data_IF_464765522205
#
_entry.id   IF_464765522205
#
_cell.length_a   1.000
_cell.length_b   1.000
_cell.length_c   1.000
_cell.angle_alpha   90.00
_cell.angle_beta   90.00
_cell.angle_gamma   90.00
#
_symmetry.space_group_name_H-M   'P 1'
#
loop_
_entity.id
_entity.type
_entity.pdbx_description
1 polymer ?
#
# COMPACT_ATOMS: atom_id res chain seq x y z
N UNK A 1 -17.32 28.54 -9.14
CA UNK A 1 -16.74 28.49 -10.39
C UNK A 1 -17.73 27.39 -11.56
N UNK A 2 -18.44 28.34 -12.41
CA UNK A 2 -19.04 27.88 -13.34
C UNK A 2 -18.24 27.18 -14.34
N UNK A 3 -18.51 25.43 -14.41
CA UNK A 3 -17.61 24.57 -15.62
C UNK A 3 -18.46 24.18 -16.17
N UNK A 4 -18.75 24.05 -17.75
CA UNK A 4 -20.00 23.14 -18.12
C UNK A 4 -19.40 21.72 -18.34
N UNK A 5 -18.26 21.32 -18.00
CA UNK A 5 -18.25 19.91 -17.60
C UNK A 5 -16.59 19.88 -16.92
N UNK A 6 -16.57 18.77 -16.14
CA UNK A 6 -15.66 18.35 -15.51
C UNK A 6 -14.94 16.91 -15.94
N UNK A 7 -13.39 16.90 -16.20
CA UNK A 7 -13.01 15.69 -16.14
C UNK A 7 -12.29 15.24 -15.48
N UNK A 8 -11.82 13.98 -14.69
CA UNK A 8 -11.13 13.57 -13.56
C UNK A 8 -10.51 12.82 -14.40
N UNK A 9 -8.68 12.66 -14.59
CA UNK A 9 -8.10 11.60 -14.98
C UNK A 9 -6.98 11.30 -13.54
N UNK A 10 -7.50 9.52 -13.87
CA UNK A 10 -6.86 8.88 -12.59
C UNK A 10 -5.89 7.54 -13.37
N UNK A 11 -4.78 7.55 -12.97
CA UNK A 11 -4.21 5.71 -12.81
C UNK A 11 -4.63 4.88 -12.19
N UNK A 12 -5.44 4.98 -11.08
CA UNK A 12 -5.77 3.93 -10.28
C UNK A 12 -7.30 4.54 -9.94
N UNK A 13 -8.16 4.09 -10.21
CA UNK A 13 -9.68 5.03 -10.44
C UNK A 13 -10.62 4.33 -9.08
N UNK A 14 -10.31 3.25 -8.72
CA UNK A 14 -11.23 2.59 -7.28
C UNK A 14 -10.29 1.94 -6.57
N UNK A 15 -9.26 2.95 -5.55
CA UNK A 15 -8.08 2.75 -4.68
C UNK A 15 -8.59 2.00 -3.45
N UNK A 16 -9.34 2.87 -2.92
CA UNK A 16 -9.73 2.57 -1.39
C UNK A 16 -11.44 2.55 -0.57
N UNK A 17 -12.53 3.03 -1.10
CA UNK A 17 -13.25 2.89 -0.64
C UNK A 17 -14.69 3.30 -1.59
N UNK A 18 -15.70 3.19 -1.55
CA UNK A 18 -17.28 3.13 -2.37
C UNK A 18 -17.64 4.85 -2.11
N UNK A 19 -17.12 5.16 -0.44
CA UNK A 19 -17.01 6.78 0.04
C UNK A 19 -16.08 7.90 -1.18
N UNK A 20 -15.26 7.57 -1.53
CA UNK A 20 -14.47 7.97 -2.62
C UNK A 20 -15.02 7.89 -3.95
N UNK A 21 -15.13 6.94 -4.78
CA UNK A 21 -15.93 6.87 -5.69
C UNK A 21 -16.65 7.44 -5.79
N UNK A 22 -17.94 7.82 -5.33
CA UNK A 22 -19.27 8.39 -4.85
C UNK A 22 -18.87 9.91 -4.77
N UNK A 23 -18.14 10.42 -3.88
CA UNK A 23 -17.19 11.65 -4.17
C UNK A 23 -16.41 12.24 -5.54
N UNK A 24 -15.45 11.19 -6.23
CA UNK A 24 -15.38 11.80 -7.37
C UNK A 24 -16.34 11.93 -8.48
N UNK A 25 -17.26 11.14 -8.27
CA UNK A 25 -18.46 11.33 -9.34
C UNK A 25 -19.55 12.17 -9.06
N UNK A 26 -19.76 12.70 -7.87
CA UNK A 26 -20.34 13.71 -7.37
C UNK A 26 -19.41 14.86 -7.36
N UNK A 27 -18.00 15.10 -7.84
CA UNK A 27 -17.36 16.10 -8.28
C UNK A 27 -17.77 16.46 -9.93
N UNK A 28 -17.65 14.85 -10.54
CA UNK A 28 -17.80 15.10 -11.85
C UNK A 28 -18.83 15.86 -12.47
N UNK A 29 -20.38 15.31 -11.93
CA UNK A 29 -21.70 15.08 -12.55
C UNK A 29 -22.70 15.86 -11.01
N UNK A 30 -22.54 16.49 -10.43
CA UNK A 30 -22.93 17.20 -9.29
C UNK A 30 -24.70 17.15 -9.31
N UNK A 31 -25.24 16.94 -10.76
CA UNK A 31 -26.48 16.96 -11.00
C UNK A 31 -26.84 15.74 -11.00
N UNK A 32 -26.52 14.96 -11.58
CA UNK A 32 -26.87 13.22 -10.92
C UNK A 32 -26.48 12.64 -9.61
N UNK A 33 -25.16 13.12 -9.20
CA UNK A 33 -25.02 12.71 -7.73
C UNK A 33 -25.07 13.35 -6.61
N UNK A 34 -26.04 13.73 -6.33
CA UNK A 34 -26.54 14.48 -5.20
C UNK A 34 -25.29 13.71 -4.05
N UNK A 35 -25.15 15.02 -2.80
CA UNK A 35 -24.63 15.05 -1.97
C UNK A 35 -25.14 13.96 -1.13
N UNK A 36 -26.30 14.33 -0.73
CA UNK A 36 -27.44 14.05 0.14
C UNK A 36 -27.38 12.49 -0.26
N UNK A 37 -27.06 11.59 -1.26
CA UNK A 37 -27.11 10.17 -1.36
C UNK A 37 -26.34 9.56 -1.30
N UNK A 38 -25.39 10.09 -0.88
CA UNK A 38 -23.63 9.04 0.11
C UNK A 38 -24.01 7.93 0.28
N UNK A 39 -24.52 8.46 1.39
CA UNK A 39 -24.95 7.43 2.90
C UNK A 39 -25.82 6.07 1.73
N UNK A 40 -27.18 6.71 1.46
CA UNK A 40 -27.44 5.78 1.04
C UNK A 40 -26.65 4.60 -0.13
N UNK A 41 -26.14 4.92 -0.99
CA UNK A 41 -25.45 4.32 -1.83
C UNK A 41 -24.15 3.88 -1.66
N UNK A 42 -23.37 4.25 -0.41
CA UNK A 42 -22.28 3.52 0.54
C UNK A 42 -23.32 1.77 0.80
N UNK A 43 -24.24 3.03 1.70
CA UNK A 43 -25.12 1.44 2.38
C UNK A 43 -25.48 0.10 1.42
N UNK A 44 -26.38 0.53 0.30
CA UNK A 44 -26.96 -0.05 -1.29
C UNK A 44 -25.91 -1.15 -1.47
N UNK A 45 -24.81 -0.69 -1.74
CA UNK A 45 -23.33 -1.20 -1.95
C UNK A 45 -22.47 -1.61 -1.22
N UNK A 46 -22.48 -1.57 0.31
CA UNK A 46 -21.51 -1.82 1.12
C UNK A 46 -21.21 -3.30 1.35
N UNK A 47 -21.75 -4.25 0.80
CA UNK A 47 -21.33 -5.95 0.56
C UNK A 47 -21.29 -6.20 -1.05
N UNK A 48 -20.85 -5.41 -1.96
CA UNK A 48 -20.96 -5.86 -3.23
C UNK A 48 -19.69 -7.07 -3.75
N UNK A 49 -18.76 -7.56 -2.86
CA UNK A 49 -17.93 -8.82 -3.26
C UNK A 49 -18.62 -10.00 -2.87
N UNK A 50 -19.87 -10.31 -1.53
CA UNK A 50 -20.24 -10.76 -1.61
C UNK A 50 -21.64 -11.11 -2.84
N UNK A 51 -22.39 -10.17 -3.31
CA UNK A 51 -23.34 -10.13 -3.65
C UNK A 51 -23.09 -9.65 -5.83
N UNK A 52 -22.81 -10.75 -6.72
CA UNK A 52 -22.54 -10.79 -7.89
C UNK A 52 -23.28 -9.59 -8.75
N UNK A 53 -24.46 -10.10 -8.39
CA UNK A 53 -25.81 -9.30 -8.71
C UNK A 53 -25.33 -8.05 -8.59
N UNK A 54 -25.44 -7.09 -7.40
CA UNK A 54 -25.13 -5.87 -6.73
C UNK A 54 -24.06 -5.34 -7.42
N UNK A 55 -22.97 -5.85 -7.81
CA UNK A 55 -21.55 -5.73 -8.52
C UNK A 55 -21.75 -5.66 -9.70
N UNK A 56 -22.77 -6.13 -10.82
CA UNK A 56 -23.09 -6.12 -12.20
C UNK A 56 -23.88 -4.69 -12.19
N UNK A 57 -24.61 -4.61 -10.86
CA UNK A 57 -25.60 -2.84 -11.17
C UNK A 57 -24.55 -2.00 -11.04
N UNK A 58 -23.70 -2.36 -10.08
CA UNK A 58 -22.71 -1.23 -10.27
C UNK A 58 -21.75 -0.94 -11.32
N UNK A 59 -21.35 -1.67 -11.83
CA UNK A 59 -20.62 -1.49 -12.99
C UNK A 59 -21.59 -1.13 -14.22
N UNK A 60 -22.51 -1.28 -14.07
CA UNK A 60 -23.53 -0.99 -15.38
C UNK A 60 -23.65 0.08 -15.29
N UNK A 61 -24.21 1.20 -13.62
CA UNK A 61 -24.06 2.29 -13.21
C UNK A 61 -23.29 3.23 -13.60
N UNK A 62 -21.86 2.64 -13.64
CA UNK A 62 -20.95 3.37 -13.64
C UNK A 62 -19.99 3.31 -15.10
N UNK A 63 -20.51 2.58 -15.62
CA UNK A 63 -20.02 2.38 -17.14
C UNK A 63 -19.88 3.53 -18.04
N UNK A 64 -20.88 5.08 -17.98
CA UNK A 64 -21.03 6.04 -18.79
C UNK A 64 -20.26 7.00 -18.19
N UNK A 65 -19.87 6.76 -16.65
CA UNK A 65 -18.85 7.90 -16.14
C UNK A 65 -17.62 7.15 -16.00
N UNK A 66 -17.23 6.12 -16.32
CA UNK A 66 -15.64 6.13 -16.06
C UNK A 66 -15.17 5.08 -17.60
N UNK A 67 -14.30 5.97 -17.95
CA UNK A 67 -13.35 4.79 -18.80
C UNK A 67 -12.21 4.29 -18.44
N UNK A 68 -12.22 2.98 -18.28
CA UNK A 68 -10.74 2.16 -17.98
C UNK A 68 -10.90 1.00 -19.03
N UNK A 69 -9.15 1.69 -19.68
CA UNK A 69 -8.40 0.41 -20.32
C UNK A 69 -7.57 0.07 -19.60
N UNK A 70 -7.40 -1.64 -20.22
CA UNK A 70 -6.09 -2.13 -19.80
C UNK A 70 -4.99 -2.51 -20.99
N UNK A 71 -3.75 -2.27 -20.32
CA UNK A 71 -2.56 -2.52 -21.11
C UNK A 71 -2.79 -4.28 -22.23
N UNK A 72 -3.47 -5.02 -21.75
CA UNK A 72 -3.46 -5.62 -22.55
C UNK A 72 -4.77 -5.61 -23.39
N UNK A 73 -5.57 -4.66 -23.56
CA UNK A 73 -6.57 -4.50 -24.67
C UNK A 73 -5.99 -3.73 -25.18
N UNK A 74 -5.43 -2.94 -25.18
CA UNK A 74 -4.61 -2.00 -26.37
C UNK A 74 -3.71 -2.37 -26.84
N UNK A 75 -2.48 -2.98 -26.08
CA UNK A 75 -0.71 -2.94 -26.72
C UNK A 75 -0.84 -4.96 -26.67
N UNK A 76 -1.16 -5.47 -28.01
CA UNK A 76 -1.21 -6.72 -28.10
C UNK A 76 0.23 -7.03 -27.96
N UNK A 77 1.54 -6.30 -28.44
CA UNK A 77 2.97 -6.64 -28.28
C UNK A 77 3.42 -6.86 -27.14
N UNK A 78 2.97 -6.41 -26.00
CA UNK A 78 3.73 -6.19 -24.82
C UNK A 78 3.87 -7.38 -23.99
N UNK A 79 4.48 -8.42 -23.81
CA UNK A 79 4.66 -9.27 -22.88
C UNK A 79 3.87 -9.50 -21.74
N UNK A 80 3.53 -10.48 -21.21
CA UNK A 80 2.88 -10.74 -20.15
C UNK A 80 3.25 -10.41 -18.95
N UNK A 81 2.77 -9.73 -17.81
CA UNK A 81 3.71 -9.22 -16.91
C UNK A 81 3.56 -10.77 -15.97
N UNK A 82 4.75 -11.39 -15.70
CA UNK A 82 5.09 -12.44 -14.99
C UNK A 82 4.93 -11.99 -13.57
N UNK A 83 4.16 -12.58 -12.32
CA UNK A 83 4.85 -11.96 -10.82
C UNK A 83 5.27 -13.56 -10.06
N UNK A 84 5.99 -13.52 -9.40
CA UNK A 84 6.41 -14.43 -8.83
C UNK A 84 7.19 -13.82 -7.13
N UNK A 85 5.53 -14.59 -6.35
CA UNK A 85 5.88 -13.87 -5.19
C UNK A 85 7.00 -14.93 -4.15
N UNK A 86 8.21 -14.56 -3.60
CA UNK A 86 8.99 -15.34 -3.24
C UNK A 86 8.96 -15.13 -1.48
N UNK A 87 8.74 -16.19 -0.84
CA UNK A 87 8.65 -16.55 0.34
C UNK A 87 10.20 -16.96 0.93
N UNK A 88 9.89 -15.88 1.87
CA UNK A 88 11.77 -16.05 2.72
C UNK A 88 11.62 -15.82 4.10
N UNK A 89 12.30 -16.75 4.70
CA UNK A 89 12.38 -16.66 6.24
C UNK A 89 13.32 -15.35 6.43
N UNK A 90 12.91 -14.91 7.80
CA UNK A 90 13.53 -13.68 8.75
C UNK A 90 15.59 -14.52 8.58
N UNK A 91 16.27 -13.18 8.78
CA UNK A 91 18.00 -13.32 9.32
C UNK A 91 17.81 -13.63 10.81
N UNK A 92 18.65 -14.18 11.26
CA UNK A 92 18.99 -14.12 12.82
C UNK A 92 18.46 -12.67 13.63
N UNK A 93 19.42 -11.29 12.75
CA UNK A 93 19.54 -10.60 13.43
C UNK A 93 17.78 -9.85 13.09
N UNK A 94 17.41 -10.27 11.82
CA UNK A 94 16.21 -9.73 11.89
C UNK A 94 15.15 -10.14 12.78
N UNK A 95 15.30 -11.23 13.02
CA UNK A 95 14.44 -12.08 13.83
C UNK A 95 14.13 -11.30 15.40
N UNK A 96 15.67 -11.64 15.85
CA UNK A 96 15.97 -10.44 17.42
C UNK A 96 15.36 -9.33 17.47
N UNK A 97 15.39 -8.48 16.14
CA UNK A 97 14.84 -6.86 16.32
C UNK A 97 13.37 -6.99 15.99
N UNK A 98 12.39 -7.75 15.54
CA UNK A 98 11.30 -8.40 15.25
C UNK A 98 10.87 -8.70 16.38
N UNK A 99 11.39 -9.47 17.24
CA UNK A 99 11.35 -9.52 18.57
C UNK A 99 11.52 -8.23 19.49
N UNK A 100 12.31 -7.70 19.39
CA UNK A 100 12.39 -6.48 20.24
C UNK A 100 11.61 -5.32 20.73
N UNK A 101 11.09 -5.41 18.65
CA UNK A 101 9.77 -4.27 18.65
C UNK A 101 8.43 -4.80 19.30
N UNK A 102 8.21 -5.96 18.67
CA UNK A 102 7.27 -6.48 19.90
C UNK A 102 7.12 -6.49 21.09
N UNK A 103 8.37 -7.08 21.57
CA UNK A 103 8.07 -6.79 23.23
C UNK A 103 8.13 -5.54 24.05
N UNK A 104 8.39 -4.63 23.10
CA UNK A 104 8.51 -2.77 23.14
C UNK A 104 9.83 -2.94 24.11
N UNK A 105 11.02 -3.54 23.95
CA UNK A 105 11.93 -3.33 24.15
C UNK A 105 13.03 -2.66 23.72
N UNK A 106 12.92 -1.34 24.25
CA UNK A 106 13.71 -0.07 24.34
C UNK A 106 15.43 -0.61 24.28
N UNK A 107 15.79 -1.19 25.33
CA UNK A 107 17.36 -1.41 25.35
C UNK A 107 17.64 -1.62 23.89
N UNK A 108 17.63 -2.76 23.55
CA UNK A 108 17.97 -3.04 22.30
C UNK A 108 18.63 -2.10 21.01
N UNK A 109 17.19 -0.83 20.69
CA UNK A 109 17.96 0.50 20.23
C UNK A 109 19.20 1.44 21.03
N UNK A 110 20.36 1.01 20.66
CA UNK A 110 21.09 1.43 21.14
C UNK A 110 21.15 3.14 21.32
N UNK A 111 21.68 3.59 22.91
CA UNK A 111 21.83 5.44 23.22
C UNK A 111 22.17 5.77 21.35
N UNK A 112 21.07 6.46 20.98
CA UNK A 112 21.18 7.72 19.85
C UNK A 112 21.75 8.61 20.89
N UNK A 113 22.88 9.18 20.36
CA UNK A 113 23.69 10.01 20.63
C UNK A 113 22.45 11.37 20.35
N UNK A 114 21.68 11.72 19.86
CA UNK A 114 20.59 12.78 19.37
C UNK A 114 19.40 12.33 19.94
N UNK A 115 18.78 12.65 20.89
CA UNK A 115 18.03 12.71 21.82
C UNK A 115 16.44 12.00 20.82
N UNK A 116 16.47 11.57 19.50
CA UNK A 116 15.32 10.90 18.88
C UNK A 116 15.58 9.21 19.09
N UNK A 117 14.97 8.88 20.14
CA UNK A 117 13.91 7.69 20.82
C UNK A 117 13.53 7.71 19.45
N UNK A 118 13.32 6.22 18.93
CA UNK A 118 13.00 5.71 17.61
C UNK A 118 11.14 5.44 18.13
N UNK A 119 10.45 6.17 18.15
CA UNK A 119 9.18 6.01 18.82
C UNK A 119 8.38 4.64 18.10
N UNK A 120 8.07 4.04 19.19
CA UNK A 120 7.67 2.86 18.68
C UNK A 120 6.18 3.06 18.87
N UNK A 121 5.48 4.08 18.44
CA UNK A 121 4.26 4.37 18.76
C UNK A 121 3.35 3.83 17.31
N UNK A 122 4.85 4.04 16.71
CA UNK A 122 4.51 3.22 14.94
C UNK A 122 5.32 1.79 14.67
N UNK A 123 4.79 0.95 15.44
CA UNK A 123 5.05 -0.42 15.54
C UNK A 123 5.37 -1.20 14.02
N UNK A 124 3.90 -1.04 13.05
CA UNK A 124 3.97 -1.37 12.44
C UNK A 124 4.76 -0.74 11.08
N UNK A 125 5.45 0.20 11.07
CA UNK A 125 6.58 1.22 10.73
C UNK A 125 7.73 0.59 10.92
N UNK A 126 8.64 0.20 12.30
CA UNK A 126 9.79 -0.42 13.02
C UNK A 126 9.47 -1.64 12.26
N UNK A 127 8.53 -2.11 12.60
CA UNK A 127 7.93 -4.47 11.77
C UNK A 127 8.74 -4.02 10.14
N UNK A 128 8.30 -2.97 9.34
CA UNK A 128 8.72 -3.04 7.69
C UNK A 128 9.90 -2.48 8.24
N UNK A 129 10.62 -1.96 8.96
CA UNK A 129 12.09 -1.34 8.62
C UNK A 129 12.80 -2.53 9.14
N UNK A 130 12.65 -3.65 10.14
CA UNK A 130 12.95 -4.57 10.67
C UNK A 130 13.18 -5.96 9.37
N UNK A 131 12.23 -6.30 8.62
CA UNK A 131 12.00 -7.08 7.40
C UNK A 131 13.19 -6.37 6.61
N UNK A 132 12.94 -5.54 5.89
CA UNK A 132 13.29 -4.19 5.18
C UNK A 132 14.96 -4.68 4.76
N UNK A 133 15.85 -3.86 6.24
CA UNK A 133 16.93 -4.05 6.12
C UNK A 133 17.42 -3.93 7.84
N UNK A 134 18.19 -4.89 8.67
CA UNK A 134 18.65 -4.50 9.94
C UNK A 134 19.22 -3.29 10.07
N UNK A 135 20.11 -2.72 9.21
CA UNK A 135 20.81 -1.38 9.09
C UNK A 135 20.12 -0.51 9.31
N UNK A 136 18.88 -0.14 8.72
CA UNK A 136 18.17 1.02 9.03
C UNK A 136 17.98 1.30 10.26
N UNK A 137 18.09 0.20 11.47
CA UNK A 137 17.91 0.79 12.90
C UNK A 137 19.47 1.21 13.10
N UNK A 138 19.47 2.62 14.00
CA UNK A 138 21.11 2.97 14.15
C UNK A 138 21.90 2.20 15.45
N UNK A 139 22.87 1.75 15.62
CA UNK A 139 23.82 0.97 16.44
C UNK A 139 23.47 -0.68 16.11
N UNK A 140 23.19 -1.09 14.56
CA UNK A 140 23.16 -2.40 14.29
C UNK A 140 24.07 -2.80 13.28
N UNK A 141 24.48 -0.89 12.37
CA UNK A 141 25.42 -1.56 11.18
C UNK A 141 27.32 -1.24 12.16
N UNK A 142 28.29 -2.24 12.19
CA UNK A 142 29.20 -2.05 12.31
C UNK A 142 30.04 -1.22 12.13
N UNK A 143 31.00 -0.48 12.69
CA UNK A 143 31.69 0.41 12.25
C UNK A 143 32.93 -0.24 12.39
N UNK A 144 33.62 0.46 11.10
CA UNK A 144 33.64 1.22 10.29
C UNK A 144 32.73 1.13 9.29
N UNK A 145 31.78 1.86 8.71
CA UNK A 145 30.83 1.79 7.29
C UNK A 145 31.30 1.73 6.29
N UNK A 146 31.51 0.12 5.62
CA UNK A 146 32.17 -0.18 5.22
C UNK A 146 31.16 -0.80 3.90
N UNK A 147 31.68 -0.84 2.62
CA UNK A 147 30.54 -1.45 1.54
C UNK A 147 31.39 -3.08 1.39
N UNK A 148 30.46 -4.42 1.63
CA UNK A 148 30.68 -5.50 1.61
C UNK A 148 29.52 -6.57 1.59
N UNK A 149 30.03 -7.89 1.85
CA UNK A 149 29.18 -9.27 1.88
C UNK A 149 28.44 -9.23 2.97
N UNK A 150 28.53 -8.48 3.83
CA UNK A 150 27.72 -8.60 5.25
C UNK A 150 26.24 -7.24 5.28
N UNK A 151 26.72 -6.68 4.41
CA UNK A 151 24.93 -5.72 3.44
C UNK A 151 24.46 -7.10 2.85
N UNK A 152 24.91 -8.21 2.22
CA UNK A 152 24.12 -8.90 1.39
C UNK A 152 23.42 -10.09 2.67
N UNK A 153 24.34 -10.84 3.40
CA UNK A 153 24.30 -11.78 3.96
C UNK A 153 22.96 -11.40 5.46
N UNK A 154 23.07 -10.35 5.53
CA UNK A 154 21.69 -10.17 6.37
C UNK A 154 20.80 -9.90 6.21
N UNK A 155 20.47 -10.07 4.57
CA UNK A 155 19.36 -10.40 4.30
C UNK A 155 19.29 -11.68 3.19
N UNK A 156 18.37 -12.59 3.61
CA UNK A 156 18.45 -13.99 3.56
C UNK A 156 18.25 -14.07 2.12
N UNK A 157 17.91 -12.91 0.87
CA UNK A 157 17.28 -12.84 0.02
C UNK A 157 18.66 -13.57 -1.12
N UNK A 158 19.34 -13.70 -0.46
CA UNK A 158 21.23 -13.69 -1.57
C UNK A 158 21.55 -14.69 -1.40
N UNK A 159 21.63 -15.35 0.38
CA UNK A 159 21.99 -16.84 0.45
C UNK A 159 21.35 -17.89 -0.65
N UNK A 160 20.66 -17.64 -1.02
CA UNK A 160 19.80 -18.91 -1.75
C UNK A 160 18.95 -18.85 -2.83
N UNK A 161 20.28 -18.57 -3.75
CA UNK A 161 20.31 -17.71 -5.50
C UNK A 161 21.46 -18.22 -5.15
#
# INVERSE_FOLDING_TARGET
MNVSCRILLTGTPIQNNLSELYSLLSFCAPNVFYRTHHEDFVQYFQNINKDETRKKILINFLKPFVLRRLKRDVLTDLPDKTELMIYHDLSKIQKELYKAILTKNRSIFGPTEAGSKTSLVNIMMQLRKAIGHPYLFPGVEPEPFEMGEHLGKNLFLIDSI
#
